data_IF_179791835743
#
_entry.id   IF_179791835743
#
_cell.length_a   1.000
_cell.length_b   1.000
_cell.length_c   1.000
_cell.angle_alpha   90.00
_cell.angle_beta   90.00
_cell.angle_gamma   90.00
#
_symmetry.space_group_name_H-M   'P 1'
#
loop_
_entity.id
_entity.type
_entity.pdbx_description
1 polymer ?
#
# COMPACT_ATOMS: atom_id res chain seq x y z
N UNK A 1 -1.97 3.33 -9.35
CA UNK A 1 -3.42 3.52 -8.95
C UNK A 1 -3.69 4.37 -8.00
N UNK A 2 -2.90 4.04 -6.63
CA UNK A 2 -3.42 4.52 -5.33
C UNK A 2 -3.06 5.84 -5.42
N UNK A 3 -1.78 6.21 -6.06
CA UNK A 3 -1.48 7.22 -6.05
C UNK A 3 -2.11 8.54 -6.19
N UNK A 4 -2.59 7.87 -8.03
CA UNK A 4 -3.46 9.06 -8.81
C UNK A 4 -5.18 9.21 -8.15
N UNK A 5 -5.28 8.25 -7.33
CA UNK A 5 -6.36 8.18 -6.29
C UNK A 5 -6.35 9.28 -4.89
N UNK A 6 -4.85 9.32 -4.57
CA UNK A 6 -4.67 10.08 -3.61
C UNK A 6 -4.40 11.64 -3.78
N UNK A 7 -3.81 11.66 -5.07
CA UNK A 7 -3.97 13.03 -5.86
C UNK A 7 -5.20 13.88 -6.08
N UNK A 8 -5.84 12.74 -6.89
CA UNK A 8 -7.39 13.42 -7.18
C UNK A 8 -8.29 14.25 -6.17
N UNK A 9 -8.60 13.04 -5.25
CA UNK A 9 -9.00 13.29 -4.11
C UNK A 9 -8.17 14.51 -2.98
N UNK A 10 -7.15 14.69 -2.61
CA UNK A 10 -6.89 16.18 -2.33
C UNK A 10 -6.58 17.35 -3.88
N UNK A 11 -6.60 17.36 -4.87
CA UNK A 11 -7.06 18.25 -5.62
C UNK A 11 -8.44 18.56 -5.83
N UNK A 12 -9.47 17.54 -5.56
CA UNK A 12 -11.19 17.94 -5.74
C UNK A 12 -11.49 18.40 -4.21
N UNK A 13 -11.12 18.40 -3.31
CA UNK A 13 -10.96 18.87 -1.95
C UNK A 13 -11.74 20.13 -1.82
N UNK A 14 -12.82 20.52 -1.49
CA UNK A 14 -13.57 22.00 -1.31
C UNK A 14 -13.52 22.22 0.06
N UNK A 15 -13.53 23.78 0.31
CA UNK A 15 -13.66 24.28 1.61
C UNK A 15 -15.07 24.15 1.71
N UNK A 16 -15.79 24.42 3.22
CA UNK A 16 -17.12 24.50 3.35
C UNK A 16 -17.14 26.10 3.18
N UNK A 17 -16.26 27.11 3.94
CA UNK A 17 -16.55 28.45 3.67
C UNK A 17 -17.38 28.76 4.47
N UNK A 18 -17.73 30.08 4.52
CA UNK A 18 -18.81 30.82 5.93
C UNK A 18 -20.53 30.55 5.17
N UNK A 19 -20.61 29.44 5.83
CA UNK A 19 -22.60 29.24 4.88
C UNK A 19 -23.21 29.00 6.17
N UNK A 20 -23.32 29.47 7.41
CA UNK A 20 -23.80 29.95 8.32
C UNK A 20 -24.42 28.38 9.28
N UNK A 21 -25.53 28.59 10.30
CA UNK A 21 -26.14 27.26 10.33
C UNK A 21 -27.04 26.18 10.06
N UNK A 22 -27.44 26.86 8.47
CA UNK A 22 -28.22 25.70 7.89
C UNK A 22 -28.02 25.79 6.31
N UNK A 23 -26.94 26.59 5.89
CA UNK A 23 -26.49 26.77 4.67
C UNK A 23 -26.40 27.77 3.88
N UNK A 24 -27.46 28.82 4.31
CA UNK A 24 -28.08 29.61 3.63
C UNK A 24 -27.34 30.79 4.26
N UNK A 25 -26.58 31.25 5.29
CA UNK A 25 -25.86 32.73 4.94
C UNK A 25 -26.57 33.02 5.64
N UNK A 26 -27.54 33.69 5.88
CA UNK A 26 -28.44 34.43 6.70
C UNK A 26 -27.54 34.95 7.71
N UNK A 27 -27.13 34.77 8.68
CA UNK A 27 -26.03 35.52 9.90
C UNK A 27 -25.60 36.80 9.15
N UNK A 28 -24.87 35.85 7.84
CA UNK A 28 -24.08 37.13 7.20
C UNK A 28 -24.54 37.74 6.24
N UNK A 29 -25.39 37.99 5.89
CA UNK A 29 -26.50 38.61 4.57
C UNK A 29 -27.24 39.89 5.88
N UNK A 30 -27.71 38.87 6.88
CA UNK A 30 -28.17 40.39 7.55
C UNK A 30 -26.90 41.50 8.78
N UNK A 31 -25.81 40.35 8.67
CA UNK A 31 -24.93 41.27 9.36
C UNK A 31 -24.18 42.40 7.97
N UNK A 32 -24.51 42.06 6.91
CA UNK A 32 -24.06 43.13 5.93
C UNK A 32 -25.67 44.17 5.07
N UNK A 33 -26.26 43.77 5.64
CA UNK A 33 -27.87 44.87 5.95
C UNK A 33 -28.30 44.27 4.41
N UNK A 34 -28.24 43.10 3.87
CA UNK A 34 -29.16 42.32 2.71
C UNK A 34 -27.79 42.31 1.35
N UNK A 35 -26.68 43.15 1.41
CA UNK A 35 -25.59 43.39 0.52
C UNK A 35 -25.25 41.80 0.53
N UNK A 36 -25.80 41.37 -1.06
CA UNK A 36 -25.25 39.74 -1.01
C UNK A 36 -24.22 39.17 -1.74
N UNK A 37 -23.37 41.07 -2.14
CA UNK A 37 -22.27 40.35 -2.91
C UNK A 37 -21.32 40.51 -2.06
N UNK A 38 -21.07 40.98 -0.84
CA UNK A 38 -20.32 41.41 0.43
C UNK A 38 -20.40 39.57 0.79
N UNK A 39 -21.71 39.07 1.00
CA UNK A 39 -21.36 37.41 1.12
C UNK A 39 -20.62 36.77 0.94
N UNK A 40 -20.86 36.96 -0.75
CA UNK A 40 -19.68 36.34 -1.58
C UNK A 40 -18.75 36.32 -1.43
N UNK A 41 -18.37 37.60 -1.71
CA UNK A 41 -17.25 37.95 -1.22
C UNK A 41 -16.26 37.84 -0.12
N UNK A 42 -17.09 37.90 1.21
CA UNK A 42 -16.33 37.42 2.24
C UNK A 42 -16.28 35.75 2.17
N UNK A 43 -16.98 35.07 1.64
CA UNK A 43 -17.00 33.39 1.71
C UNK A 43 -15.40 33.33 0.26
N UNK A 44 -15.38 33.73 -0.39
CA UNK A 44 -14.08 33.70 -1.19
C UNK A 44 -12.99 33.89 -0.59
N UNK A 45 -13.08 35.02 0.10
CA UNK A 45 -11.84 35.80 0.74
C UNK A 45 -11.32 34.73 1.92
N UNK A 46 -11.97 33.95 2.41
CA UNK A 46 -11.98 33.20 3.55
C UNK A 46 -11.36 31.98 2.85
N UNK A 47 -12.00 31.30 2.16
CA UNK A 47 -11.36 30.34 1.20
C UNK A 47 -10.55 30.68 0.77
N UNK A 48 -9.86 31.37 -0.21
CA UNK A 48 -8.83 31.85 -0.36
C UNK A 48 -7.54 31.84 0.81
N UNK A 49 -7.68 32.53 1.80
CA UNK A 49 -6.86 32.85 2.78
C UNK A 49 -6.72 31.28 3.87
N UNK A 50 -7.43 30.86 3.46
CA UNK A 50 -7.44 29.32 3.86
C UNK A 50 -6.72 28.14 2.87
N UNK A 51 -6.44 28.73 1.35
CA UNK A 51 -5.41 28.49 0.89
C UNK A 51 -6.16 27.16 -0.28
N UNK A 52 -7.73 27.19 -0.01
CA UNK A 52 -8.12 26.52 -1.14
C UNK A 52 -8.52 27.22 -2.46
N UNK A 53 -8.73 26.40 -3.38
CA UNK A 53 -9.03 26.92 -4.70
C UNK A 53 -10.34 27.37 -4.98
N UNK A 54 -11.29 26.26 -4.46
CA UNK A 54 -12.67 26.75 -3.93
C UNK A 54 -13.37 25.94 -3.08
N UNK A 55 -14.92 26.91 -2.82
CA UNK A 55 -15.97 25.91 -1.91
C UNK A 55 -16.68 25.64 -2.47
N UNK A 56 -17.58 24.89 -1.92
CA UNK A 56 -18.81 24.23 -2.02
C UNK A 56 -19.83 25.84 -1.97
N UNK A 57 -20.62 25.55 -3.12
CA UNK A 57 -21.59 26.30 -3.27
C UNK A 57 -23.16 26.03 -2.06
N UNK A 58 -23.45 24.67 -2.09
CA UNK A 58 -24.58 24.15 -1.51
C UNK A 58 -23.97 23.45 -0.82
N UNK A 59 -24.34 23.72 0.80
CA UNK A 59 -24.24 23.23 1.71
C UNK A 59 -25.22 23.03 2.88
N UNK A 60 -25.18 21.97 3.57
CA UNK A 60 -26.26 22.43 5.04
C UNK A 60 -25.79 22.77 6.26
N UNK A 61 -25.72 22.19 7.19
CA UNK A 61 -24.55 22.92 8.49
C UNK A 61 -23.52 22.69 8.59
N UNK A 62 -23.27 21.50 7.55
CA UNK A 62 -21.26 21.12 7.11
C UNK A 62 -21.44 21.17 6.02
N UNK A 63 -19.97 20.25 5.75
CA UNK A 63 -19.70 20.19 4.47
C UNK A 63 -19.97 18.52 4.10
N UNK A 64 -20.73 18.26 3.02
CA UNK A 64 -21.36 16.58 3.06
C UNK A 64 -20.28 15.45 3.18
N UNK A 65 -20.90 14.57 4.39
CA UNK A 65 -20.20 13.53 4.90
C UNK A 65 -20.03 12.38 3.91
N UNK A 66 -20.49 12.53 2.73
CA UNK A 66 -19.67 11.92 1.30
C UNK A 66 -18.14 12.24 1.12
N UNK A 67 -18.03 13.48 1.35
CA UNK A 67 -16.50 13.40 1.16
C UNK A 67 -15.50 12.80 1.91
N UNK A 68 -16.18 12.26 3.34
CA UNK A 68 -15.27 11.21 4.49
C UNK A 68 -15.39 10.09 3.61
N UNK A 69 -16.61 9.62 3.09
CA UNK A 69 -16.29 8.52 2.46
C UNK A 69 -15.40 8.57 1.24
N UNK A 70 -15.22 9.23 0.56
CA UNK A 70 -14.44 9.31 -0.62
C UNK A 70 -12.78 9.51 -0.13
N UNK A 71 -12.62 10.06 0.92
CA UNK A 71 -11.26 10.03 1.25
C UNK A 71 -10.79 8.44 1.98
N UNK A 72 -11.89 8.15 2.61
CA UNK A 72 -11.48 6.82 3.32
C UNK A 72 -11.84 5.58 2.29
N UNK A 73 -12.29 5.85 1.40
CA UNK A 73 -12.37 4.83 0.01
C UNK A 73 -11.47 4.34 -0.29
N UNK A 74 -10.39 5.72 -0.77
CA UNK A 74 -9.14 5.63 -1.59
C UNK A 74 -8.06 5.19 -0.72
N UNK A 75 -7.69 5.38 0.63
CA UNK A 75 -7.51 4.68 1.93
C UNK A 75 -7.59 3.39 2.12
N UNK A 76 -8.71 2.65 2.53
CA UNK A 76 -8.92 1.12 2.40
C UNK A 76 -8.50 0.89 0.95
N UNK A 77 -8.59 1.45 0.03
CA UNK A 77 -8.01 0.75 -1.18
C UNK A 77 -6.12 0.47 -1.20
N UNK A 78 -5.41 1.53 -0.87
CA UNK A 78 -4.44 1.50 -0.23
C UNK A 78 -4.25 0.55 0.54
N UNK A 79 -4.75 0.07 1.69
CA UNK A 79 -4.83 -0.75 2.54
C UNK A 79 -4.73 -2.41 2.18
N UNK A 80 -5.71 -2.28 1.10
CA UNK A 80 -5.67 -3.75 -0.06
C UNK A 80 -4.28 -4.03 -0.39
N UNK A 81 -3.64 -3.11 -1.29
CA UNK A 81 -2.61 -3.18 -1.96
C UNK A 81 -1.55 -3.36 -1.38
N UNK A 82 -1.34 -2.20 0.09
CA UNK A 82 -0.27 -3.08 1.08
C UNK A 82 -0.24 -4.30 1.80
N UNK A 83 -1.61 -4.83 1.94
CA UNK A 83 -1.62 -5.62 2.59
C UNK A 83 -1.29 -6.92 1.34
N UNK A 84 -2.07 -7.35 0.38
CA UNK A 84 -1.29 -7.94 -0.47
C UNK A 84 0.39 -7.87 -0.94
N UNK A 85 0.63 -6.63 -0.98
CA UNK A 85 2.05 -6.67 -1.45
C UNK A 85 3.25 -7.55 0.46
N UNK A 86 2.39 -7.20 1.31
CA UNK A 86 3.28 -7.44 2.02
C UNK A 86 2.86 -9.36 2.75
N UNK A 87 1.62 -9.35 1.69
CA UNK A 87 1.45 -11.07 2.09
C UNK A 87 2.36 -11.98 1.28
N UNK A 88 2.64 -11.28 -0.07
CA UNK A 88 3.86 -11.37 -0.82
C UNK A 88 5.30 -12.18 -0.75
N UNK A 89 5.56 -10.78 -0.17
CA UNK A 89 7.08 -10.81 1.15
C UNK A 89 7.15 -11.96 1.88
N UNK A 90 5.87 -11.98 2.41
CA UNK A 90 6.18 -13.00 4.06
C UNK A 90 6.33 -14.28 3.24
N UNK A 91 5.32 -14.69 2.21
CA UNK A 91 5.83 -16.42 1.37
C UNK A 91 6.97 -16.19 0.94
N UNK A 92 7.70 -15.13 -0.23
CA UNK A 92 8.76 -15.23 -1.02
C UNK A 92 10.08 -15.73 0.48
N UNK A 93 9.69 -15.05 1.80
CA UNK A 93 10.37 -15.10 2.87
C UNK A 93 10.36 -16.58 3.12
N UNK A 94 9.48 -17.38 3.39
CA UNK A 94 8.81 -18.74 3.74
C UNK A 94 10.10 -19.68 2.62
N UNK A 95 9.66 -19.01 1.26
CA UNK A 95 10.50 -19.95 -0.09
C UNK A 95 12.18 -19.69 -0.16
N UNK A 96 12.75 -18.21 1.33
CA UNK A 96 14.01 -17.85 1.19
C UNK A 96 14.47 -17.22 -0.16
N UNK A 97 13.76 -16.46 -0.87
CA UNK A 97 13.78 -15.90 -2.15
C UNK A 97 13.83 -14.77 -2.17
N UNK A 98 13.42 -14.29 -0.95
CA UNK A 98 13.48 -12.62 -0.54
C UNK A 98 13.65 -12.63 1.21
N UNK A 99 13.74 -11.64 1.56
CA UNK A 99 13.78 -11.13 2.96
C UNK A 99 13.24 -9.63 3.09
N UNK A 100 13.14 -9.41 4.34
CA UNK A 100 13.15 -8.12 4.80
C UNK A 100 14.73 -7.76 4.74
N UNK A 101 14.55 -5.96 5.08
CA UNK A 101 15.66 -5.66 5.89
C UNK A 101 15.80 -6.03 6.97
N UNK A 102 17.05 -7.17 7.87
CA UNK A 102 17.39 -6.90 9.05
C UNK A 102 18.67 -6.16 9.81
N UNK A 103 18.39 -5.68 10.98
CA UNK A 103 18.93 -4.53 11.22
C UNK A 103 20.34 -5.63 12.04
N UNK A 104 21.29 -5.14 12.22
CA UNK A 104 22.19 -5.81 12.87
C UNK A 104 22.38 -6.04 14.30
N UNK A 105 21.26 -5.53 15.41
CA UNK A 105 21.17 -5.95 16.60
C UNK A 105 19.73 -6.41 17.20
N UNK A 106 18.78 -6.77 15.69
CA UNK A 106 17.72 -7.17 15.68
C UNK A 106 17.31 -8.57 16.32
N UNK A 107 17.20 -8.64 16.96
CA UNK A 107 16.40 -10.73 17.42
C UNK A 107 15.03 -10.60 16.95
N UNK A 108 15.51 -11.88 16.01
CA UNK A 108 14.43 -11.99 15.31
C UNK A 108 13.47 -13.03 16.23
N UNK A 109 13.78 -14.04 17.32
CA UNK A 109 13.16 -14.79 18.11
C UNK A 109 14.06 -14.71 19.32
N UNK A 110 13.18 -14.61 20.72
CA UNK A 110 14.18 -14.90 22.42
C UNK A 110 14.19 -16.21 22.21
N UNK A 111 13.78 -17.36 21.17
CA UNK A 111 14.26 -18.50 21.18
C UNK A 111 15.33 -19.55 20.38
N UNK A 112 15.49 -18.86 19.14
CA UNK A 112 16.02 -19.27 17.86
C UNK A 112 16.75 -17.94 17.15
N UNK A 113 18.18 -18.60 17.38
CA UNK A 113 18.98 -17.26 17.35
C UNK A 113 19.05 -16.93 15.70
N UNK A 114 18.58 -17.81 14.71
CA UNK A 114 19.10 -18.06 13.62
C UNK A 114 17.33 -17.81 12.87
N UNK A 115 16.74 -17.46 14.00
CA UNK A 115 15.38 -17.29 13.44
C UNK A 115 15.61 -15.76 12.67
N UNK A 116 14.77 -15.59 11.47
CA UNK A 116 14.54 -14.45 10.90
C UNK A 116 12.96 -14.49 10.87
N UNK A 117 12.49 -13.25 10.85
CA UNK A 117 10.79 -13.56 10.93
C UNK A 117 10.39 -11.71 9.91
N UNK A 118 9.65 -11.72 9.01
CA UNK A 118 8.88 -10.37 8.20
C UNK A 118 8.22 -9.93 9.02
N UNK A 119 8.67 -9.53 9.79
CA UNK A 119 8.03 -8.83 11.14
C UNK A 119 7.03 -7.89 10.79
N UNK A 120 8.26 -6.72 10.12
CA UNK A 120 7.59 -5.01 9.36
C UNK A 120 6.87 -5.79 8.18
N UNK A 121 6.93 -6.64 7.39
CA UNK A 121 5.43 -7.18 6.46
C UNK A 121 4.46 -7.38 7.05
N UNK A 122 4.24 -8.22 8.31
CA UNK A 122 3.22 -8.85 9.39
C UNK A 122 2.76 -7.64 9.91
N UNK A 123 3.60 -6.47 10.65
CA UNK A 123 2.53 -5.26 10.98
C UNK A 123 1.93 -4.74 9.90
N UNK A 124 2.91 -3.96 8.44
CA UNK A 124 2.03 -3.43 7.72
C UNK A 124 0.28 -4.38 7.23
N UNK A 125 0.56 -5.81 7.30
CA UNK A 125 -0.35 -6.55 6.76
C UNK A 125 -1.48 -6.28 8.02
N UNK A 126 -1.11 -6.23 9.28
CA UNK A 126 -2.00 -5.56 10.19
C UNK A 126 -2.73 -4.98 10.04
N UNK A 127 -1.91 -3.75 10.00
CA UNK A 127 -2.52 -1.92 10.15
C UNK A 127 -3.29 -2.10 8.51
N UNK A 128 -3.18 -2.40 7.35
CA UNK A 128 -3.25 -2.26 6.46
C UNK A 128 -4.62 -3.24 6.59
N UNK A 129 -5.25 -4.10 7.18
CA UNK A 129 -6.15 -4.41 7.70
C UNK A 129 -7.42 -3.62 8.14
N UNK A 130 -7.09 -2.72 9.15
CA UNK A 130 -7.58 -1.85 9.84
C UNK A 130 -8.44 -0.67 9.05
N UNK A 131 -7.45 0.00 8.39
CA UNK A 131 -7.37 0.82 6.85
C UNK A 131 -8.48 0.43 6.18
N UNK A 132 -8.34 -1.05 6.14
CA UNK A 132 -9.50 -1.30 5.44
C UNK A 132 -11.16 -1.51 6.02
N UNK A 133 -11.12 -2.17 6.99
CA UNK A 133 -12.38 -1.79 8.49
C UNK A 133 -12.91 -0.73 8.35
N UNK A 134 -11.70 0.28 8.38
CA UNK A 134 -12.50 1.20 8.88
C UNK A 134 -13.33 2.40 7.83
N UNK A 135 -13.91 1.96 6.63
CA UNK A 135 -14.24 2.44 4.92
C UNK A 135 -15.40 2.28 5.82
N UNK A 136 -16.18 1.14 6.48
CA UNK A 136 -17.85 1.30 7.01
C UNK A 136 -18.34 2.47 7.92
N UNK A 137 -17.02 2.56 8.87
CA UNK A 137 -17.54 4.26 9.36
C UNK A 137 -18.64 5.53 8.60
N UNK A 138 -17.27 6.11 7.63
CA UNK A 138 -17.56 7.16 6.72
C UNK A 138 -19.38 6.50 5.86
N UNK A 139 -19.35 5.50 5.67
CA UNK A 139 -20.51 4.81 4.65
C UNK A 139 -21.73 5.06 5.60
N UNK A 140 -21.94 4.14 6.90
CA UNK A 140 -23.20 4.48 7.58
C UNK A 140 -23.10 5.69 8.32
N UNK A 141 -22.43 6.68 8.64
CA UNK A 141 -22.26 7.70 9.01
C UNK A 141 -22.75 8.64 7.74
N UNK A 142 -22.47 8.85 6.71
CA UNK A 142 -23.07 9.48 5.82
C UNK A 142 -24.48 8.88 5.45
N UNK A 143 -25.19 7.82 5.31
CA UNK A 143 -26.30 7.04 4.90
C UNK A 143 -27.57 7.87 5.70
N UNK A 144 -27.27 8.16 7.31
CA UNK A 144 -28.04 8.30 8.21
C UNK A 144 -27.82 9.85 8.54
N UNK A 145 -27.44 11.06 8.43
CA UNK A 145 -27.46 12.25 8.27
C UNK A 145 -28.35 12.68 7.65
N UNK A 146 -29.16 13.11 9.25
CA UNK A 146 -30.47 13.95 8.84
C UNK A 146 -31.24 15.56 8.31
N UNK A 147 -31.63 15.80 7.24
CA UNK A 147 -31.71 17.15 6.17
C UNK A 147 -30.30 17.64 6.62
N UNK A 148 -30.29 18.93 7.06
CA UNK A 148 -29.15 19.55 7.35
C UNK A 148 -28.00 19.23 8.22
N UNK A 149 -28.11 19.15 8.94
CA UNK A 149 -26.95 17.84 10.07
C UNK A 149 -27.33 17.48 11.43
N UNK A 150 -27.51 15.68 11.60
CA UNK A 150 -27.27 15.42 12.97
C UNK A 150 -26.05 15.64 13.43
N UNK A 151 -25.90 15.27 14.64
CA UNK A 151 -24.34 15.66 15.67
C UNK A 151 -23.68 14.27 15.90
N UNK A 152 -24.55 13.00 15.60
CA UNK A 152 -23.74 11.46 15.34
C UNK A 152 -22.85 11.30 14.78
N UNK A 153 -22.77 11.83 13.78
CA UNK A 153 -21.36 12.02 13.20
C UNK A 153 -20.13 12.45 13.72
N UNK A 154 -20.57 13.12 14.67
CA UNK A 154 -19.08 13.94 15.06
C UNK A 154 -18.18 12.63 16.19
N UNK A 155 -18.56 12.18 17.06
CA UNK A 155 -17.68 11.41 18.15
C UNK A 155 -17.01 9.86 17.17
N UNK A 156 -17.66 9.24 15.51
CA UNK A 156 -17.41 8.68 15.05
C UNK A 156 -16.11 9.15 14.19
N UNK A 157 -16.38 10.64 13.39
CA UNK A 157 -15.25 11.34 12.90
C UNK A 157 -13.95 11.83 13.33
N UNK A 158 -14.07 11.95 15.18
CA UNK A 158 -12.97 11.82 15.83
C UNK A 158 -11.85 10.79 15.47
N UNK A 159 -12.23 9.64 15.52
CA UNK A 159 -11.81 8.86 15.97
C UNK A 159 -11.58 8.12 14.50
N UNK A 160 -12.52 7.61 13.32
CA UNK A 160 -12.40 7.12 11.87
C UNK A 160 -11.21 7.87 11.58
N UNK A 161 -11.30 9.26 11.05
CA UNK A 161 -10.58 9.99 10.29
C UNK A 161 -9.22 9.86 10.70
N UNK A 162 -8.70 9.98 12.09
CA UNK A 162 -7.81 10.23 12.76
C UNK A 162 -6.82 9.00 12.75
N UNK A 163 -7.93 8.09 13.00
CA UNK A 163 -6.87 6.77 12.66
C UNK A 163 -6.70 6.17 11.37
N UNK A 164 -7.39 6.38 10.57
CA UNK A 164 -7.15 6.24 8.89
C UNK A 164 -6.00 6.53 8.39
N UNK A 165 -5.90 7.97 8.48
CA UNK A 165 -4.23 8.99 8.15
C UNK A 165 -3.32 8.48 8.97
N UNK A 166 -3.25 8.04 10.43
CA UNK A 166 -2.23 7.67 10.97
C UNK A 166 -1.78 6.02 10.78
N UNK A 167 -2.81 5.35 10.50
CA UNK A 167 -2.54 4.19 9.75
C UNK A 167 -2.05 3.85 8.55
N UNK A 168 -2.35 4.63 7.52
CA UNK A 168 -1.58 5.11 6.16
C UNK A 168 -0.26 5.38 6.06
N UNK A 169 -0.04 6.64 7.26
CA UNK A 169 1.06 7.23 7.55
C UNK A 169 2.10 5.64 7.52
N UNK A 170 2.07 5.32 8.88
CA UNK A 170 2.77 3.93 9.45
C UNK A 170 3.02 2.86 8.22
N UNK A 171 1.78 2.33 7.90
CA UNK A 171 2.27 1.58 6.67
C UNK A 171 3.15 1.91 5.40
N UNK A 172 3.01 3.17 5.41
CA UNK A 172 3.41 3.84 3.77
C UNK A 172 5.30 4.00 4.45
N UNK A 173 5.58 4.33 5.29
CA UNK A 173 6.98 4.79 6.23
C UNK A 173 7.32 3.47 6.69
N UNK A 174 6.61 2.22 6.74
CA UNK A 174 7.25 0.72 7.33
C UNK A 174 7.35 -0.14 5.90
N UNK A 175 6.74 0.25 4.82
CA UNK A 175 6.64 -0.01 3.37
C UNK A 175 8.19 0.43 2.78
N UNK A 176 8.23 1.78 2.61
CA UNK A 176 9.77 2.54 2.53
C UNK A 176 10.36 1.71 2.68
N UNK A 177 10.85 1.82 4.37
CA UNK A 177 12.11 1.18 4.79
C UNK A 177 11.79 -0.54 4.14
N UNK A 178 11.35 -1.57 3.93
CA UNK A 178 11.11 -2.80 3.27
C UNK A 178 11.88 -2.56 2.23
N UNK A 179 11.13 -2.14 1.29
CA UNK A 179 11.58 -1.73 0.02
C UNK A 179 13.13 -1.37 -0.43
N UNK A 180 13.51 -0.14 0.28
CA UNK A 180 14.94 0.25 0.31
C UNK A 180 15.93 -0.86 1.17
N UNK A 181 15.69 -1.71 1.66
CA UNK A 181 16.39 -3.10 2.47
C UNK A 181 16.22 -4.32 1.77
N UNK A 182 15.13 -4.62 0.57
CA UNK A 182 14.88 -5.75 0.36
C UNK A 182 16.18 -6.70 -0.30
N UNK A 183 16.42 -7.59 0.82
CA UNK A 183 17.34 -8.73 0.03
C UNK A 183 16.99 -9.85 -0.94
N UNK A 184 16.90 -9.79 -2.05
CA UNK A 184 17.22 -11.23 -2.75
C UNK A 184 18.40 -12.53 -2.98
N UNK A 185 17.88 -13.51 -3.03
CA UNK A 185 19.09 -14.75 -3.17
C UNK A 185 18.50 -15.25 -4.53
N UNK A 186 19.36 -14.87 -5.60
CA UNK A 186 19.31 -15.45 -6.69
C UNK A 186 19.40 -17.02 -6.83
N UNK A 187 18.70 -17.01 -7.55
CA UNK A 187 18.26 -18.98 -7.62
C UNK A 187 19.02 -19.76 -8.63
N UNK A 188 20.20 -19.07 -9.04
CA UNK A 188 21.20 -20.11 -9.89
C UNK A 188 21.63 -21.42 -9.10
N UNK A 189 22.03 -21.88 -8.00
CA UNK A 189 21.90 -23.23 -7.66
C UNK A 189 20.81 -23.73 -6.78
N UNK A 190 19.65 -22.72 -6.78
CA UNK A 190 18.57 -23.77 -5.27
C UNK A 190 17.47 -24.49 -6.29
N UNK A 191 16.97 -24.18 -7.32
CA UNK A 191 15.67 -24.68 -7.75
C UNK A 191 16.08 -26.40 -8.08
N UNK A 192 17.33 -26.58 -8.92
CA UNK A 192 17.32 -27.75 -9.22
C UNK A 192 17.93 -28.76 -8.16
N UNK A 193 19.00 -28.20 -7.35
CA UNK A 193 19.41 -28.71 -6.16
C UNK A 193 18.39 -28.96 -5.38
N UNK A 194 16.82 -28.13 -4.54
CA UNK A 194 16.07 -28.62 -3.82
C UNK A 194 14.95 -29.35 -4.28
N UNK A 195 14.69 -29.72 -5.77
CA UNK A 195 13.93 -30.79 -6.27
C UNK A 195 14.74 -32.27 -6.15
N UNK A 196 15.70 -32.07 -6.79
CA UNK A 196 16.93 -33.51 -6.06
C UNK A 196 16.84 -33.78 -5.09
N UNK A 197 17.66 -32.89 -3.98
CA UNK A 197 17.62 -32.84 -2.64
C UNK A 197 16.82 -33.45 -1.96
N UNK A 198 15.25 -33.02 -1.91
CA UNK A 198 14.07 -33.41 -1.83
C UNK A 198 13.64 -35.07 -2.24
N UNK A 199 14.07 -35.32 -3.33
CA UNK A 199 13.86 -36.74 -3.41
C UNK A 199 14.95 -37.73 -2.94
N UNK A 200 16.51 -37.36 -2.97
CA UNK A 200 17.67 -37.85 -2.28
C UNK A 200 17.05 -37.64 -0.54
N UNK A 201 16.78 -37.20 -0.07
CA UNK A 201 16.43 -36.74 1.11
C UNK A 201 15.35 -38.00 1.68
N UNK A 202 14.27 -38.20 0.78
CA UNK A 202 13.51 -38.90 1.37
C UNK A 202 14.04 -40.82 1.06
N UNK A 203 14.83 -41.18 0.43
CA UNK A 203 15.74 -42.18 -0.09
C UNK A 203 16.49 -42.20 1.27
N UNK A 204 17.02 -41.30 1.89
CA UNK A 204 17.99 -40.94 3.43
C UNK A 204 16.83 -41.62 4.48
N UNK A 205 15.50 -40.66 4.60
CA UNK A 205 14.95 -40.78 5.74
C UNK A 205 14.44 -41.88 5.84
N UNK A 206 13.77 -42.12 4.47
CA UNK A 206 12.75 -43.02 4.89
C UNK A 206 12.87 -44.41 4.29
N UNK A 207 14.05 -44.62 3.38
CA UNK A 207 14.23 -45.92 3.25
C UNK A 207 16.00 -46.07 3.72
N UNK A 208 16.51 -45.30 4.18
CA UNK A 208 17.70 -45.52 5.22
C UNK A 208 18.89 -45.41 3.85
N UNK A 209 19.24 -45.08 2.92
CA UNK A 209 20.31 -45.11 2.20
C UNK A 209 20.60 -43.85 2.08
N UNK A 210 21.97 -43.79 1.32
CA UNK A 210 22.56 -42.69 1.11
C UNK A 210 22.37 -41.27 0.34
N UNK A 211 22.88 -39.94 -0.19
CA UNK A 211 22.33 -39.30 -1.01
C UNK A 211 22.74 -39.67 -2.35
N UNK A 212 22.40 -39.66 -2.99
CA UNK A 212 21.80 -40.10 -4.43
C UNK A 212 21.97 -38.90 -5.54
N UNK A 213 22.18 -37.48 -5.09
CA UNK A 213 21.29 -36.58 -5.88
C UNK A 213 21.61 -36.26 -7.33
N UNK A 214 23.39 -36.43 -7.49
CA UNK A 214 24.17 -36.06 -8.48
C UNK A 214 24.00 -37.68 -9.79
N UNK A 215 23.67 -38.58 -9.19
CA UNK A 215 23.36 -39.66 -9.95
C UNK A 215 22.05 -39.65 -10.48
N UNK A 216 21.20 -39.02 -9.83
CA UNK A 216 19.60 -39.02 -10.47
C UNK A 216 19.85 -38.19 -11.28
N UNK A 217 20.42 -37.19 -11.67
CA UNK A 217 20.47 -35.95 -12.26
C UNK A 217 21.39 -36.87 -13.83
N UNK A 218 22.20 -37.62 -13.48
CA UNK A 218 23.12 -38.06 -14.93
C UNK A 218 22.43 -39.70 -15.30
N UNK A 219 21.37 -40.18 -14.51
CA UNK A 219 21.17 -41.72 -14.51
C UNK A 219 19.94 -41.69 -15.58
N UNK A 220 18.61 -40.40 -15.86
CA UNK A 220 17.65 -40.27 -15.88
C UNK A 220 17.24 -39.95 -17.44
N UNK A 221 16.98 -41.25 -18.25
CA UNK A 221 16.70 -41.82 -19.57
C UNK A 221 15.73 -40.90 -20.32
N UNK A 222 14.78 -39.68 -20.06
CA UNK A 222 13.81 -39.04 -20.20
C UNK A 222 15.12 -37.62 -20.83
N UNK A 223 16.06 -37.45 -20.16
CA UNK A 223 16.86 -36.50 -20.26
C UNK A 223 17.82 -37.02 -21.63
N UNK A 224 18.44 -37.88 -22.27
CA UNK A 224 19.37 -38.15 -23.29
C UNK A 224 18.88 -37.87 -24.67
N UNK A 225 17.76 -37.23 -25.11
CA UNK A 225 18.15 -37.41 -26.20
C UNK A 225 18.54 -35.60 -26.66
N UNK A 226 18.65 -34.99 -25.30
CA UNK A 226 18.78 -33.37 -25.02
C UNK A 226 19.91 -33.24 -24.29
N UNK A 227 20.63 -33.73 -24.04
CA UNK A 227 21.75 -33.86 -23.26
C UNK A 227 22.81 -33.12 -24.24
N UNK A 228 22.99 -32.62 -25.25
CA UNK A 228 24.07 -31.72 -26.05
C UNK A 228 22.81 -30.49 -26.01
N UNK A 229 21.88 -29.99 -25.88
CA UNK A 229 21.08 -28.66 -25.69
C UNK A 229 20.85 -28.51 -24.48
N UNK A 230 21.05 -29.22 -23.21
CA UNK A 230 20.60 -29.04 -21.99
C UNK A 230 20.68 -27.52 -21.55
N UNK A 231 21.92 -27.22 -21.93
CA UNK A 231 22.27 -26.22 -21.51
C UNK A 231 21.50 -24.55 -22.17
N UNK A 232 20.98 -24.81 -23.43
CA UNK A 232 20.32 -24.47 -24.49
C UNK A 232 18.61 -24.18 -23.07
N UNK A 233 18.56 -25.64 -23.35
CA UNK A 233 17.34 -25.71 -23.03
C UNK A 233 16.66 -25.26 -21.73
N UNK A 234 17.75 -25.16 -20.57
CA UNK A 234 17.27 -24.84 -19.38
C UNK A 234 18.00 -23.66 -18.77
N UNK A 235 18.61 -22.68 -19.76
CA UNK A 235 18.46 -21.60 -19.66
C UNK A 235 17.03 -20.75 -19.04
N UNK A 236 17.29 -20.24 -18.37
CA UNK A 236 15.96 -19.72 -17.30
C UNK A 236 15.45 -18.19 -17.95
N UNK A 237 16.56 -17.70 -18.78
CA UNK A 237 16.19 -16.49 -19.67
C UNK A 237 15.30 -16.56 -20.17
N UNK A 238 14.80 -17.98 -21.07
CA UNK A 238 14.34 -18.39 -22.47
C UNK A 238 12.96 -18.44 -21.60
N UNK A 239 12.73 -18.74 -20.50
CA UNK A 239 11.45 -18.68 -20.32
C UNK A 239 10.60 -17.40 -19.27
N UNK A 240 11.46 -16.80 -18.95
CA UNK A 240 11.40 -15.22 -18.72
C UNK A 240 10.17 -14.77 -19.75
N UNK A 241 9.90 -15.37 -20.87
CA UNK A 241 9.14 -14.64 -21.83
C UNK A 241 9.57 -12.95 -22.11
N UNK A 242 8.25 -12.10 -21.78
CA UNK A 242 8.57 -11.04 -21.92
C UNK A 242 8.80 -9.51 -20.90
N UNK A 243 9.22 -10.24 -19.66
CA UNK A 243 9.13 -9.98 -18.31
C UNK A 243 9.45 -8.69 -18.41
N UNK A 244 11.09 -8.87 -18.68
CA UNK A 244 12.12 -7.44 -19.15
C UNK A 244 11.17 -6.39 -19.89
N UNK A 245 10.92 -6.91 -20.96
CA UNK A 245 10.31 -5.71 -22.00
C UNK A 245 8.90 -5.15 -21.28
N UNK A 246 8.24 -6.00 -20.70
CA UNK A 246 6.93 -5.51 -19.71
C UNK A 246 7.16 -4.61 -18.38
N UNK A 247 8.56 -5.31 -18.11
CA UNK A 247 8.45 -4.49 -16.69
C UNK A 247 9.62 -2.85 -17.42
N UNK A 248 10.05 -2.66 -18.40
CA UNK A 248 11.13 -1.87 -18.72
C UNK A 248 9.82 -0.76 -19.49
N UNK A 249 8.80 -1.37 -20.18
CA UNK A 249 7.57 -0.29 -20.88
C UNK A 249 6.85 0.05 -19.70
N UNK A 250 6.38 -0.80 -18.58
CA UNK A 250 5.71 -0.40 -17.70
C UNK A 250 6.50 1.04 -16.40
N UNK A 251 7.65 0.99 -16.52
CA UNK A 251 8.10 2.26 -15.52
C UNK A 251 7.90 3.22 -16.30
N UNK A 252 8.55 3.26 -17.84
CA UNK A 252 8.77 4.76 -19.00
C UNK A 252 7.37 5.08 -19.15
N UNK A 253 6.41 4.71 -19.26
CA UNK A 253 5.39 4.71 -20.05
C UNK A 253 4.29 5.03 -18.22
N UNK A 254 4.85 4.20 -17.48
CA UNK A 254 3.18 4.48 -16.25
C UNK A 254 3.60 4.99 -14.88
N UNK A 255 5.12 4.65 -14.81
CA UNK A 255 5.75 4.99 -13.50
C UNK A 255 6.40 6.17 -13.35
N UNK A 256 7.39 6.43 -13.81
CA UNK A 256 8.26 7.48 -14.31
C UNK A 256 8.04 9.02 -14.29
N UNK A 257 6.59 9.06 -15.32
CA UNK A 257 5.57 10.01 -15.48
C UNK A 257 5.15 11.08 -14.02
N UNK A 258 4.62 9.60 -12.99
CA UNK A 258 4.02 9.99 -11.83
C UNK A 258 4.54 10.29 -10.85
N UNK A 259 5.78 10.33 -10.72
CA UNK A 259 6.64 10.23 -9.68
C UNK A 259 7.84 11.97 -10.10
N UNK A 260 7.57 12.06 -11.22
CA UNK A 260 8.26 13.50 -11.76
C UNK A 260 8.02 14.50 -9.99
N UNK A 261 6.88 15.01 -10.17
CA UNK A 261 6.56 15.62 -9.02
C UNK A 261 7.14 16.08 -7.67
N UNK A 262 7.53 14.85 -7.34
CA UNK A 262 8.50 14.25 -6.43
C UNK A 262 9.62 13.91 -5.94
N UNK A 263 10.38 14.30 -6.92
CA UNK A 263 11.74 14.37 -7.27
C UNK A 263 12.35 14.59 -6.00
N UNK A 264 12.30 15.86 -6.13
CA UNK A 264 13.22 17.06 -4.84
C UNK A 264 12.92 16.22 -3.49
N UNK A 265 11.72 15.24 -3.27
CA UNK A 265 11.86 14.76 -1.73
C UNK A 265 12.33 12.98 -2.07
N UNK A 266 12.62 12.65 -3.16
CA UNK A 266 13.40 11.13 -3.16
C UNK A 266 14.04 10.54 -2.28
N UNK A 267 15.35 11.96 -1.91
CA UNK A 267 16.31 11.49 -1.20
C UNK A 267 15.84 10.86 0.30
N UNK A 268 14.30 11.16 0.78
CA UNK A 268 14.21 11.07 2.35
C UNK A 268 14.51 9.33 2.61
N UNK A 269 15.02 9.14 3.81
CA UNK A 269 15.37 7.80 4.33
C UNK A 269 14.14 7.15 5.13
N UNK A 270 13.24 6.03 5.02
CA UNK A 270 12.52 5.85 5.82
C UNK A 270 13.26 5.02 7.60
N UNK A 271 12.95 5.94 8.03
CA UNK A 271 13.39 5.11 9.83
C UNK A 271 12.52 4.53 10.08
N UNK A 272 12.89 3.12 10.86
CA UNK A 272 12.17 2.55 12.28
C UNK A 272 12.57 2.53 13.38
N UNK A 273 12.31 3.45 14.13
CA UNK A 273 12.17 2.85 15.51
C UNK A 273 11.95 1.72 16.29
N UNK A 274 11.71 1.23 16.20
CA UNK A 274 10.55 -0.06 16.63
C UNK A 274 10.87 -1.75 15.61
#
# INVERSE_FOLDING_TARGET
MDLQNLKRVRDDLRFRGVKGTTGTQASFLQLFEGDHQKVEQLDKMVTEKAGFKRAFIITGQTYTRKVDIEVLSVLAGLGASVHKICTDIRLLANLKEVEEPFEKQQIGSSAMPYKRNPMRSERCCSLARHLMTLVVDPLQTASVQWLERTLDDSANRRICLAEAFLTADTILNTLQNISEGLVVYPKDCHEKIRVLSQQAAAVVKQEGGDNDLIERIQADAYFSPIHSQLDRLLDPSSFTGRAYQQVQRFLEEEVYPLLKPYESVMKVKAELCL
#
